data_IF_405689210790
#
_entry.id   IF_405689210790
#
_cell.length_a   1.000
_cell.length_b   1.000
_cell.length_c   1.000
_cell.angle_alpha   90.00
_cell.angle_beta   90.00
_cell.angle_gamma   90.00
#
_symmetry.space_group_name_H-M   'P 1'
#
loop_
_entity.id
_entity.type
_entity.pdbx_description
1 polymer ?
#
# COMPACT_ATOMS: atom_id res chain seq x y z
N UNK A 1 9.69 0.22 18.51
CA UNK A 1 9.62 -0.85 18.45
C UNK A 1 10.38 -2.21 18.27
N UNK A 2 10.86 -3.29 18.70
CA UNK A 2 10.93 -4.27 17.65
C UNK A 2 9.90 -5.04 17.71
N UNK A 3 9.35 -5.95 17.05
CA UNK A 3 8.64 -6.55 16.80
C UNK A 3 8.89 -8.55 16.27
N UNK A 4 8.10 -9.54 16.31
CA UNK A 4 8.30 -10.70 15.52
C UNK A 4 7.11 -11.47 15.41
N UNK A 5 7.22 -11.48 13.90
CA UNK A 5 5.60 -11.88 13.42
C UNK A 5 6.07 -13.65 12.92
N UNK A 6 5.13 -14.47 13.19
CA UNK A 6 4.93 -16.15 13.32
C UNK A 6 3.67 -16.21 12.12
N UNK A 7 4.54 -16.49 10.53
CA UNK A 7 3.21 -16.39 9.26
C UNK A 7 3.53 -17.82 8.72
N UNK A 8 2.38 -18.28 8.13
CA UNK A 8 2.83 -19.56 7.40
C UNK A 8 3.54 -18.79 5.97
N UNK A 9 4.14 -20.06 5.95
CA UNK A 9 5.26 -20.13 4.16
C UNK A 9 4.74 -19.11 3.59
N UNK A 10 4.95 -18.37 2.85
CA UNK A 10 4.28 -17.77 1.15
C UNK A 10 3.55 -16.61 1.42
N UNK A 11 3.02 -16.25 3.23
CA UNK A 11 1.37 -15.82 3.55
C UNK A 11 2.43 -14.57 3.76
N UNK A 12 1.74 -13.37 3.25
CA UNK A 12 2.30 -12.28 3.15
C UNK A 12 0.96 -10.49 2.34
N UNK A 13 1.20 -9.82 2.49
CA UNK A 13 0.66 -8.76 2.42
C UNK A 13 0.80 -7.83 0.47
N UNK A 14 1.86 -8.58 -0.42
CA UNK A 14 1.93 -8.40 -1.50
C UNK A 14 1.61 -9.58 -2.20
N UNK A 15 1.11 -10.90 -1.99
CA UNK A 15 0.02 -12.12 -2.41
C UNK A 15 -1.05 -11.63 -1.95
N UNK A 16 -1.35 -10.78 -0.73
CA UNK A 16 -2.66 -10.43 -0.45
C UNK A 16 -3.64 -9.00 -1.67
N UNK A 17 -2.20 -8.54 -1.91
CA UNK A 17 -2.47 -7.55 -3.14
C UNK A 17 -3.06 -8.43 -4.02
N UNK A 18 -2.25 -9.04 -4.99
CA UNK A 18 -2.04 -9.82 -5.82
C UNK A 18 -3.71 -10.44 -6.13
N UNK A 19 -3.70 -11.33 -5.12
CA UNK A 19 -5.24 -11.69 -5.06
C UNK A 19 -6.05 -10.91 -5.14
N UNK A 20 -6.31 -10.12 -4.30
CA UNK A 20 -7.66 -9.13 -4.58
C UNK A 20 -7.74 -8.37 -6.11
N UNK A 21 -6.49 -7.64 -6.45
CA UNK A 21 -6.52 -7.15 -7.92
C UNK A 21 -6.54 -8.38 -9.04
N UNK A 22 -6.52 -9.78 -8.56
CA UNK A 22 -7.19 -9.96 -9.49
C UNK A 22 -8.82 -10.76 -9.65
N UNK A 23 -9.56 -9.82 -8.51
CA UNK A 23 -11.11 -9.95 -8.10
C UNK A 23 -11.79 -8.68 -8.32
N UNK A 24 -13.10 -8.64 -8.91
CA UNK A 24 -14.22 -7.85 -8.53
C UNK A 24 -14.08 -7.32 -6.95
N UNK A 25 -14.23 -6.13 -6.41
CA UNK A 25 -14.19 -5.21 -7.42
C UNK A 25 -13.06 -4.26 -7.70
N UNK A 26 -11.67 -5.01 -7.29
CA UNK A 26 -10.50 -4.33 -7.30
C UNK A 26 -9.60 -4.35 -8.79
N UNK A 27 -10.22 -5.43 -9.66
CA UNK A 27 -9.98 -6.53 -10.83
C UNK A 27 -9.96 -4.75 -11.95
N UNK A 28 -8.86 -4.91 -12.88
CA UNK A 28 -8.32 -3.83 -13.53
C UNK A 28 -8.71 -2.30 -12.94
N UNK A 29 -8.36 -2.06 -11.56
CA UNK A 29 -8.17 -1.04 -10.60
C UNK A 29 -6.35 -0.86 -11.13
N UNK A 30 -5.84 0.85 -10.61
CA UNK A 30 -4.76 0.79 -10.50
C UNK A 30 -4.44 0.84 -8.93
N UNK A 31 -3.23 -0.44 -8.19
CA UNK A 31 -3.75 -0.49 -7.06
C UNK A 31 -2.65 0.75 -6.71
N UNK A 32 -2.87 1.19 -5.50
CA UNK A 32 -2.30 2.33 -4.18
C UNK A 32 -2.35 1.60 -3.05
N UNK A 33 -0.70 1.57 -2.59
CA UNK A 33 -0.86 0.75 -0.88
C UNK A 33 0.23 1.53 -0.48
N UNK A 34 -0.49 1.58 0.63
CA UNK A 34 0.63 2.73 1.75
C UNK A 34 0.66 1.89 3.15
N UNK A 35 2.11 1.65 3.22
CA UNK A 35 2.76 1.23 4.32
C UNK A 35 4.12 1.38 5.24
N UNK A 36 4.49 1.05 6.52
CA UNK A 36 5.63 1.70 7.09
C UNK A 36 6.44 1.16 8.05
N UNK A 37 5.71 -0.36 7.58
CA UNK A 37 6.98 -1.35 8.56
C UNK A 37 7.23 -2.80 7.58
N UNK A 38 8.75 -3.32 8.11
CA UNK A 38 9.20 -4.74 6.97
C UNK A 38 8.03 -5.27 6.38
N UNK A 39 6.69 -5.40 6.74
CA UNK A 39 5.74 -6.30 6.46
C UNK A 39 4.96 -5.71 5.30
N UNK A 40 5.17 -4.62 4.92
CA UNK A 40 4.61 -4.24 3.98
C UNK A 40 5.51 -3.65 2.61
N UNK A 41 7.05 -4.36 2.46
CA UNK A 41 7.88 -4.04 1.52
C UNK A 41 7.07 -4.59 0.44
N UNK A 42 6.52 -6.08 0.43
CA UNK A 42 6.29 -6.98 -0.38
C UNK A 42 5.12 -5.86 -1.41
N UNK A 43 4.44 -5.70 -0.50
CA UNK A 43 3.04 -5.14 -0.85
C UNK A 43 2.94 -3.81 -1.65
N UNK A 44 3.96 -2.84 -1.22
CA UNK A 44 4.58 -2.10 -1.88
C UNK A 44 5.42 -2.43 -2.90
N UNK A 45 6.28 -3.15 -3.25
CA UNK A 45 6.87 -3.76 -4.74
C UNK A 45 5.64 -4.13 -5.38
N UNK A 46 4.33 -5.11 -4.89
CA UNK A 46 3.53 -5.84 -5.47
C UNK A 46 2.75 -4.36 -6.35
N UNK A 47 2.54 -3.73 -5.79
CA UNK A 47 1.65 -2.37 -5.94
C UNK A 47 2.41 -1.28 -7.55
N UNK A 48 3.99 -1.40 -7.41
CA UNK A 48 4.76 -1.04 -8.39
C UNK A 48 4.38 -1.81 -9.70
N UNK A 49 4.82 -3.54 -9.06
CA UNK A 49 5.15 -4.32 -10.43
C UNK A 49 3.38 -4.41 -10.80
N UNK A 50 2.50 -3.83 -10.49
CA UNK A 50 1.05 -4.15 -11.09
C UNK A 50 1.28 -2.75 -11.73
N UNK A 51 2.01 -1.63 -12.11
CA UNK A 51 1.60 -0.39 -12.57
C UNK A 51 1.22 0.26 -12.04
N UNK A 52 0.65 0.55 -10.32
CA UNK A 52 0.18 1.21 -9.47
C UNK A 52 1.14 1.70 -8.50
N UNK A 53 0.76 2.34 -7.34
CA UNK A 53 1.67 2.98 -6.79
C UNK A 53 1.80 2.31 -5.27
N UNK A 54 3.26 1.92 -4.60
CA UNK A 54 3.55 1.50 -3.94
C UNK A 54 4.28 2.83 -2.97
N UNK A 55 3.92 2.77 -1.84
CA UNK A 55 4.50 4.45 -0.80
C UNK A 55 4.89 3.39 0.66
N UNK A 56 5.52 4.35 0.76
CA UNK A 56 6.79 4.20 2.49
C UNK A 56 6.37 5.24 3.33
N UNK A 57 5.50 5.05 4.60
CA UNK A 57 5.06 6.49 5.48
C UNK A 57 6.44 7.47 5.54
N UNK A 58 7.49 6.76 5.85
CA UNK A 58 8.81 7.34 6.30
C UNK A 58 9.43 8.23 4.88
N UNK A 59 9.31 7.42 3.89
CA UNK A 59 10.06 8.38 2.67
C UNK A 59 8.92 9.29 2.29
N UNK A 60 7.82 8.67 1.83
CA UNK A 60 6.85 9.48 1.04
C UNK A 60 5.67 10.49 2.04
N UNK A 61 5.61 10.18 3.53
CA UNK A 61 4.58 11.37 4.10
C UNK A 61 5.25 11.37 5.42
N UNK A 62 6.68 11.89 5.91
CA UNK A 62 7.34 12.27 7.01
C UNK A 62 7.60 11.24 7.59
N UNK A 63 7.21 10.21 7.85
CA UNK A 63 6.96 8.98 9.04
C UNK A 63 5.60 9.62 9.54
N UNK A 64 5.25 10.45 8.92
CA UNK A 64 3.23 10.43 10.54
C UNK A 64 2.20 10.41 9.16
N UNK A 65 1.16 9.15 10.44
CA UNK A 65 -0.32 9.24 9.89
C UNK A 65 -1.00 10.62 9.35
N UNK A 66 -0.35 11.88 9.85
CA UNK A 66 -0.87 12.90 9.43
C UNK A 66 -0.87 13.36 8.02
N UNK A 67 0.27 13.11 7.79
CA UNK A 67 1.14 13.69 6.41
C UNK A 67 -0.03 12.33 5.48
N UNK A 68 -0.07 11.43 5.73
CA UNK A 68 -0.90 10.65 4.50
C UNK A 68 -2.44 10.85 4.63
N UNK A 69 -2.36 11.21 6.48
CA UNK A 69 -4.21 11.92 6.01
C UNK A 69 -4.41 12.78 5.55
N UNK A 70 -3.56 14.01 5.37
CA UNK A 70 -3.58 15.39 4.23
C UNK A 70 -3.35 15.10 3.17
N UNK A 71 -2.45 14.17 2.91
CA UNK A 71 -2.48 13.72 1.35
C UNK A 71 -3.78 13.17 0.87
N UNK A 72 -4.81 12.09 1.77
CA UNK A 72 -5.70 11.57 1.38
C UNK A 72 -6.77 12.98 1.47
N UNK A 73 -6.74 13.77 2.10
CA UNK A 73 -7.76 14.92 2.30
C UNK A 73 -7.64 15.39 0.51
N UNK A 74 -6.26 15.39 -0.08
CA UNK A 74 -5.71 16.25 -1.41
C UNK A 74 -6.48 15.93 -2.16
N UNK A 75 -6.29 14.74 -2.52
CA UNK A 75 -6.35 13.34 -3.26
C UNK A 75 -8.60 13.67 -3.21
N UNK A 76 -9.29 13.64 -2.84
CA UNK A 76 -10.31 14.06 -2.57
C UNK A 76 -10.95 15.38 -2.47
N UNK A 77 -10.53 16.35 -2.37
CA UNK A 77 -10.66 17.84 -2.97
C UNK A 77 -11.31 17.70 -4.54
N UNK A 78 -12.70 18.71 -4.67
CA UNK A 78 -12.98 18.57 -5.96
C UNK A 78 -12.41 19.46 -7.06
N UNK A 79 -11.85 18.75 -7.99
CA UNK A 79 -11.48 19.65 -9.35
C UNK A 79 -9.45 18.65 -9.74
N UNK A 80 -9.63 17.55 -9.18
CA UNK A 80 -7.84 16.98 -9.60
C UNK A 80 -9.01 15.45 -10.57
N UNK A 81 -9.56 15.68 -11.52
CA UNK A 81 -9.59 14.71 -13.04
C UNK A 81 -9.75 15.35 -13.91
#
# INVERSE_FOLDING_TARGET
>A
NMAWEIRPRGAGKGRALEWFMARPPFAGRVPVFVGDDVTDEEAIAAAAALGGHGLHVHRDFDGTPAAVLAWLGSALAPGRV
#
